data_IF_620498953497
#
_entry.id   IF_620498953497
#
_cell.length_a   1.000
_cell.length_b   1.000
_cell.length_c   1.000
_cell.angle_alpha   90.00
_cell.angle_beta   90.00
_cell.angle_gamma   90.00
#
_symmetry.space_group_name_H-M   'P 1'
#
loop_
_entity.id
_entity.type
_entity.pdbx_description
1 polymer ?
#
# COMPACT_ATOMS: atom_id res chain seq x y z
N UNK A 1 39.32 -9.27 16.47
CA UNK A 1 40.49 -9.44 16.01
C UNK A 1 40.33 -9.00 14.36
N UNK A 2 40.64 -8.08 13.59
CA UNK A 2 40.10 -7.78 12.15
C UNK A 2 41.29 -8.54 11.73
N UNK A 3 40.63 -8.93 10.60
CA UNK A 3 41.64 -9.71 9.76
C UNK A 3 41.85 -9.20 8.61
N UNK A 4 43.13 -8.76 7.85
CA UNK A 4 43.28 -8.04 6.85
C UNK A 4 43.58 -8.91 5.74
N UNK A 5 43.17 -9.01 5.04
CA UNK A 5 43.10 -10.01 3.51
C UNK A 5 43.56 -9.22 2.67
N UNK A 6 44.78 -9.73 1.88
CA UNK A 6 45.48 -9.05 0.67
C UNK A 6 44.29 -9.71 -0.41
N UNK A 7 44.18 -8.48 -0.93
CA UNK A 7 43.57 -8.59 -2.68
C UNK A 7 43.92 -10.07 -3.48
N UNK A 8 42.92 -10.77 -4.15
CA UNK A 8 43.45 -11.55 -5.04
C UNK A 8 44.40 -11.60 -6.12
N UNK A 9 43.94 -10.15 -6.71
CA UNK A 9 45.01 -10.06 -7.77
C UNK A 9 46.55 -9.35 -7.49
N UNK A 10 46.99 -9.64 -6.31
CA UNK A 10 48.29 -9.12 -6.03
C UNK A 10 49.11 -10.91 -6.30
N UNK A 11 48.11 -12.02 -5.72
CA UNK A 11 48.57 -13.69 -5.87
C UNK A 11 49.06 -13.65 -7.48
N UNK A 12 48.06 -13.28 -8.33
CA UNK A 12 47.94 -13.25 -9.34
C UNK A 12 49.04 -12.67 -10.34
N UNK A 13 49.69 -12.25 -9.48
CA UNK A 13 50.99 -11.61 -10.48
C UNK A 13 51.49 -12.19 -11.21
N UNK A 14 52.43 -12.01 -12.14
CA UNK A 14 52.81 -13.22 -13.37
C UNK A 14 52.10 -14.46 -13.36
N UNK A 15 50.81 -14.69 -13.24
CA UNK A 15 49.97 -15.53 -14.06
C UNK A 15 49.25 -15.42 -15.43
N UNK A 16 49.23 -15.88 -16.42
CA UNK A 16 49.43 -15.54 -17.89
C UNK A 16 47.58 -15.09 -18.13
N UNK A 17 46.78 -16.07 -17.24
CA UNK A 17 45.61 -14.99 -17.68
C UNK A 17 44.58 -15.01 -16.38
N UNK A 18 45.22 -14.82 -15.24
CA UNK A 18 44.63 -14.05 -14.23
C UNK A 18 43.26 -15.11 -13.68
N UNK A 19 43.18 -16.36 -14.16
CA UNK A 19 42.02 -17.25 -14.11
C UNK A 19 41.22 -17.16 -14.63
N UNK A 20 41.23 -16.78 -15.85
CA UNK A 20 40.06 -16.17 -16.66
C UNK A 20 40.20 -17.73 -18.13
N UNK A 21 40.77 -18.48 -17.78
CA UNK A 21 40.99 -19.50 -18.67
C UNK A 21 41.97 -18.93 -20.36
N UNK A 22 41.33 -19.39 -21.06
CA UNK A 22 42.18 -19.42 -22.27
C UNK A 22 42.52 -17.72 -22.70
N UNK A 23 43.32 -17.58 -23.46
CA UNK A 23 43.52 -15.95 -23.65
C UNK A 23 42.60 -15.67 -24.49
N UNK A 24 42.53 -16.63 -25.13
CA UNK A 24 40.59 -15.54 -26.45
C UNK A 24 39.73 -15.62 -25.52
N UNK A 25 39.53 -15.81 -24.35
CA UNK A 25 38.43 -15.48 -23.55
C UNK A 25 38.31 -14.68 -22.75
N UNK A 26 37.51 -13.47 -22.17
CA UNK A 26 37.54 -12.52 -21.46
C UNK A 26 37.66 -11.39 -22.65
N UNK A 27 36.73 -11.14 -23.17
CA UNK A 27 37.21 -9.93 -24.24
C UNK A 27 35.94 -9.09 -24.43
N UNK A 28 35.49 -8.56 -25.27
CA UNK A 28 34.33 -7.42 -24.74
C UNK A 28 33.03 -8.45 -24.77
N UNK A 29 31.79 -7.47 -25.24
CA UNK A 29 30.31 -7.96 -24.99
C UNK A 29 29.85 -9.09 -25.85
N UNK A 30 30.61 -9.65 -26.45
CA UNK A 30 30.83 -10.69 -27.15
C UNK A 30 30.91 -12.37 -25.98
N UNK A 31 32.18 -12.12 -25.08
CA UNK A 31 32.11 -13.11 -24.47
C UNK A 31 30.92 -13.28 -22.81
N UNK A 32 29.86 -12.06 -23.18
CA UNK A 32 29.45 -11.51 -22.14
C UNK A 32 28.02 -11.85 -23.12
N UNK A 33 27.69 -12.40 -24.40
CA UNK A 33 26.03 -12.81 -24.78
C UNK A 33 25.28 -11.34 -24.97
N UNK A 34 26.43 -10.45 -24.88
CA UNK A 34 25.65 -8.92 -25.54
C UNK A 34 25.92 -7.75 -23.94
N UNK A 35 25.97 -6.57 -24.48
CA UNK A 35 25.62 -5.94 -23.69
C UNK A 35 24.36 -5.20 -22.76
N UNK A 36 24.34 -5.25 -21.62
CA UNK A 36 23.47 -5.17 -20.65
C UNK A 36 22.56 -6.58 -20.88
N UNK A 37 21.37 -5.88 -20.84
CA UNK A 37 20.07 -6.49 -20.27
C UNK A 37 19.87 -7.71 -22.34
N UNK A 38 20.91 -7.68 -22.81
CA UNK A 38 20.77 -8.26 -24.26
C UNK A 38 20.13 -9.90 -23.84
N UNK A 39 19.78 -10.47 -25.22
CA UNK A 39 19.02 -12.04 -24.65
C UNK A 39 17.87 -11.79 -23.82
N UNK A 40 17.12 -10.55 -23.06
CA UNK A 40 16.47 -10.60 -22.11
C UNK A 40 14.91 -10.39 -23.29
N UNK A 41 14.67 -10.88 -24.49
CA UNK A 41 13.99 -9.93 -25.00
C UNK A 41 13.29 -10.79 -26.27
N UNK A 42 12.10 -9.62 -27.35
CA UNK A 42 12.04 -9.81 -28.15
C UNK A 42 11.91 -10.73 -28.95
N UNK A 43 13.22 -11.01 -29.78
CA UNK A 43 13.66 -12.28 -30.31
C UNK A 43 14.78 -13.34 -30.07
N UNK A 44 15.07 -13.09 -29.02
CA UNK A 44 16.27 -14.09 -28.55
C UNK A 44 15.68 -13.77 -26.63
N UNK A 45 15.85 -14.98 -26.73
CA UNK A 45 15.30 -15.12 -24.96
C UNK A 45 16.08 -16.29 -23.79
N UNK A 46 17.05 -16.48 -23.80
CA UNK A 46 17.99 -17.44 -23.57
C UNK A 46 18.56 -16.26 -21.73
N UNK A 47 18.12 -15.17 -21.83
CA UNK A 47 18.22 -14.30 -20.31
C UNK A 47 16.62 -13.89 -20.36
N UNK A 48 15.76 -14.22 -20.62
CA UNK A 48 14.36 -14.28 -20.27
C UNK A 48 14.04 -14.47 -18.45
N UNK A 49 14.57 -14.90 -18.06
CA UNK A 49 14.22 -15.48 -16.67
C UNK A 49 13.53 -14.35 -16.32
N UNK A 50 12.50 -14.14 -15.30
CA UNK A 50 11.89 -12.95 -14.58
C UNK A 50 11.51 -11.58 -15.16
N UNK A 51 11.53 -11.54 -16.28
CA UNK A 51 11.05 -10.17 -17.26
C UNK A 51 10.41 -10.39 -17.79
N UNK A 52 9.63 -9.66 -17.48
CA UNK A 52 7.58 -9.68 -18.08
C UNK A 52 8.05 -8.21 -19.52
N UNK A 53 7.58 -8.81 -20.53
CA UNK A 53 7.85 -7.53 -22.04
C UNK A 53 6.16 -7.70 -21.97
N UNK A 54 6.03 -6.28 -22.97
CA UNK A 54 5.07 -5.88 -22.84
C UNK A 54 4.35 -4.61 -21.80
N UNK A 55 2.91 -3.81 -22.05
CA UNK A 55 2.70 -2.96 -20.91
C UNK A 55 0.95 -3.58 -20.56
N UNK A 56 0.33 -3.29 -19.71
CA UNK A 56 -0.86 -3.67 -19.38
C UNK A 56 -1.12 -2.57 -18.57
N UNK A 57 -2.62 -1.96 -19.18
CA UNK A 57 -3.31 -0.69 -18.67
C UNK A 57 -3.27 0.72 -18.95
N UNK A 58 -3.48 1.56 -18.12
CA UNK A 58 -3.22 2.97 -17.72
C UNK A 58 -3.04 3.24 -16.70
N UNK A 59 -2.77 4.62 -16.48
CA UNK A 59 -2.46 5.02 -15.32
C UNK A 59 -3.25 6.38 -15.45
N UNK A 60 -4.28 6.86 -14.66
CA UNK A 60 -4.88 7.81 -14.16
C UNK A 60 -4.19 9.18 -14.63
N UNK A 61 -4.63 10.20 -15.10
CA UNK A 61 -3.97 11.74 -14.65
C UNK A 61 -3.11 12.30 -13.75
N UNK A 62 -4.51 12.01 -12.60
CA UNK A 62 -4.04 12.04 -10.63
C UNK A 62 -4.50 11.02 -10.05
N UNK A 63 -3.94 11.21 -8.88
CA UNK A 63 -4.33 9.91 -7.98
C UNK A 63 -5.49 9.76 -7.12
N UNK A 64 -6.01 8.62 -7.01
CA UNK A 64 -7.05 8.86 -5.91
C UNK A 64 -6.49 8.77 -4.82
N UNK A 65 -6.93 9.91 -3.78
CA UNK A 65 -6.25 10.02 -2.18
C UNK A 65 -6.73 8.59 -1.88
N UNK A 66 -5.59 8.05 -0.88
CA UNK A 66 -5.65 6.47 -0.85
C UNK A 66 -6.54 7.32 0.58
N UNK A 67 -7.61 6.11 0.60
CA UNK A 67 -8.59 6.13 2.16
C UNK A 67 -8.00 5.00 2.79
N UNK A 68 -7.29 5.38 4.27
CA UNK A 68 -6.62 4.30 5.20
C UNK A 68 -8.06 3.75 5.62
N UNK A 69 -8.15 2.52 5.48
CA UNK A 69 -8.78 1.58 6.21
C UNK A 69 -8.07 0.83 7.55
N UNK A 70 -9.32 0.27 8.15
CA UNK A 70 -9.00 -0.23 9.41
C UNK A 70 -10.34 -1.37 9.56
N UNK A 71 -9.80 -2.74 9.90
CA UNK A 71 -10.76 -3.59 10.26
C UNK A 71 -11.10 -3.67 11.72
N UNK A 72 -12.48 -4.29 12.18
CA UNK A 72 -12.88 -4.28 13.50
C UNK A 72 -11.91 -5.28 14.14
N UNK A 73 -11.42 -6.54 13.71
CA UNK A 73 -10.78 -6.54 14.18
C UNK A 73 -9.54 -6.36 15.37
N UNK A 74 -8.77 -5.06 14.92
CA UNK A 74 -7.63 -3.97 15.54
C UNK A 74 -8.37 -3.66 16.99
N UNK A 75 -10.35 -3.35 17.17
CA UNK A 75 -10.23 -3.19 18.39
C UNK A 75 -10.39 -3.89 19.58
N UNK A 76 -9.16 -5.26 19.82
CA UNK A 76 -9.16 -5.62 21.19
C UNK A 76 -9.42 -4.67 22.20
N UNK A 77 -9.73 -5.53 23.47
CA UNK A 77 -9.84 -4.85 24.69
C UNK A 77 -8.73 -3.80 25.46
N UNK A 78 -6.97 -4.66 24.89
CA UNK A 78 -5.85 -4.15 25.27
C UNK A 78 -6.20 -3.20 24.42
N UNK A 79 -6.33 -2.97 23.10
CA UNK A 79 -6.57 -1.82 22.28
C UNK A 79 -7.02 -1.22 22.64
N UNK A 80 -8.12 -0.85 23.10
CA UNK A 80 -8.94 0.20 23.37
C UNK A 80 -8.74 0.95 24.50
N UNK A 81 -8.52 -0.11 25.14
CA UNK A 81 -7.92 0.65 26.77
C UNK A 81 -6.53 1.45 26.36
N UNK A 82 -5.60 1.23 25.48
CA UNK A 82 -4.72 2.33 24.96
C UNK A 82 -5.02 3.40 23.96
N UNK A 83 -5.93 3.37 23.66
CA UNK A 83 -6.53 4.15 23.30
C UNK A 83 -7.47 5.47 23.72
N UNK A 84 -7.81 4.50 24.58
CA UNK A 84 -8.23 5.76 25.89
C UNK A 84 -7.53 6.25 26.92
N UNK A 85 -6.38 5.41 27.10
CA UNK A 85 -5.09 6.50 28.01
C UNK A 85 -4.63 7.40 26.94
N UNK A 86 -4.50 7.34 25.64
CA UNK A 86 -3.92 8.26 24.24
C UNK A 86 -5.05 9.66 24.07
N UNK A 87 -6.24 9.04 24.95
CA UNK A 87 -7.28 10.36 24.52
C UNK A 87 -7.85 10.32 23.15
N UNK A 88 -7.51 8.95 22.17
CA UNK A 88 -7.93 8.88 21.11
C UNK A 88 -9.48 8.00 21.20
N UNK A 89 -10.04 7.57 22.62
CA UNK A 89 -11.49 6.85 22.71
C UNK A 89 -11.72 7.36 23.80
N UNK A 90 -12.86 7.43 24.29
CA UNK A 90 -13.75 7.73 25.32
C UNK A 90 -14.63 6.25 25.72
N UNK A 91 -14.51 6.32 27.07
CA UNK A 91 -15.07 4.71 27.82
C UNK A 91 -16.44 5.62 28.41
N UNK A 92 -17.62 5.76 27.91
CA UNK A 92 -18.86 5.35 28.53
C UNK A 92 -19.02 4.28 29.47
N UNK A 93 -19.74 4.72 30.61
CA UNK A 93 -19.99 2.98 31.33
C UNK A 93 -19.81 2.04 30.84
N UNK A 94 -20.38 1.38 29.64
CA UNK A 94 -20.28 0.02 29.21
C UNK A 94 -20.21 -0.43 27.88
N UNK A 95 -19.35 1.13 27.36
CA UNK A 95 -19.31 1.56 25.60
C UNK A 95 -18.04 1.89 25.02
N UNK A 96 -17.57 1.76 24.12
CA UNK A 96 -16.43 2.31 23.90
C UNK A 96 -16.93 3.45 22.57
N UNK A 97 -16.71 4.67 22.56
CA UNK A 97 -16.63 5.76 21.75
C UNK A 97 -15.71 5.82 21.22
N UNK A 98 -15.10 5.47 19.30
CA UNK A 98 -14.20 5.36 19.15
C UNK A 98 -14.39 6.68 17.17
N UNK A 99 -13.70 7.31 17.55
CA UNK A 99 -13.55 8.19 16.30
C UNK A 99 -12.48 8.01 15.78
N UNK A 100 -12.70 7.72 14.45
CA UNK A 100 -11.95 7.10 13.17
C UNK A 100 -11.30 7.87 13.12
N UNK A 101 -11.43 9.22 12.79
CA UNK A 101 -11.09 10.73 12.30
C UNK A 101 -9.80 10.62 12.62
N UNK A 102 -9.45 11.20 14.30
CA UNK A 102 -9.08 11.33 15.46
C UNK A 102 -7.76 9.67 15.27
N UNK A 103 -7.71 8.70 15.09
CA UNK A 103 -6.50 7.74 15.10
C UNK A 103 -6.22 7.41 13.68
N UNK A 104 -7.24 8.53 12.41
CA UNK A 104 -6.39 9.13 11.39
C UNK A 104 -6.68 7.47 10.19
N UNK A 105 -8.11 7.07 10.39
CA UNK A 105 -8.70 6.06 9.66
C UNK A 105 -9.92 6.64 8.77
N UNK A 106 -10.11 6.60 7.80
CA UNK A 106 -11.56 7.09 7.20
C UNK A 106 -12.69 6.11 6.62
N UNK A 107 -12.20 4.69 7.00
CA UNK A 107 -12.66 2.95 6.38
C UNK A 107 -12.60 2.52 7.54
N UNK A 108 -14.04 2.16 7.67
CA UNK A 108 -14.04 0.70 8.47
C UNK A 108 -14.86 -0.60 7.64
N UNK A 109 -13.92 -1.76 8.13
CA UNK A 109 -14.15 -2.82 7.46
C UNK A 109 -14.33 -3.56 8.07
N UNK A 110 -14.70 -5.15 7.85
CA UNK A 110 -15.37 -5.95 8.80
C UNK A 110 -14.84 -7.08 9.00
N UNK A 111 -13.54 -7.18 8.44
CA UNK A 111 -12.90 -8.40 9.18
C UNK A 111 -12.32 -8.77 10.54
N UNK A 112 -12.49 -10.14 10.86
CA UNK A 112 -11.87 -9.95 12.69
C UNK A 112 -13.76 -10.17 13.25
N UNK A 113 -13.85 -10.57 14.53
CA UNK A 113 -14.37 -10.43 15.28
C UNK A 113 -14.97 -8.91 16.22
N UNK A 114 -15.71 -8.78 16.90
CA UNK A 114 -15.85 -7.45 17.84
C UNK A 114 -16.71 -8.47 19.28
N UNK A 115 -16.14 -8.28 20.14
CA UNK A 115 -16.87 -8.69 21.50
C UNK A 115 -16.86 -7.70 22.58
N UNK A 116 -16.36 -6.42 22.33
CA UNK A 116 -17.09 -5.33 22.72
C UNK A 116 -18.26 -4.61 22.37
N UNK A 117 -19.09 -3.56 23.08
CA UNK A 117 -19.88 -3.13 22.67
C UNK A 117 -19.30 -1.54 22.38
N UNK A 118 -19.38 -1.60 21.28
CA UNK A 118 -18.36 0.18 20.33
C UNK A 118 -19.43 1.04 19.64
N UNK A 119 -19.11 2.08 19.29
CA UNK A 119 -19.77 3.08 19.02
C UNK A 119 -18.85 3.53 18.08
N UNK A 120 -19.01 3.48 16.62
CA UNK A 120 -17.59 4.04 15.85
C UNK A 120 -18.42 5.06 15.00
N UNK A 121 -17.39 6.35 14.93
CA UNK A 121 -17.70 7.74 14.05
C UNK A 121 -16.71 7.46 13.01
N UNK A 122 -17.25 6.95 11.96
CA UNK A 122 -16.66 6.68 10.84
C UNK A 122 -17.07 7.77 9.29
N UNK A 123 -16.26 8.09 8.23
CA UNK A 123 -16.81 8.51 7.10
C UNK A 123 -16.84 7.52 6.11
N UNK A 124 -16.38 6.25 6.26
CA UNK A 124 -17.06 5.72 5.37
C UNK A 124 -17.18 3.76 6.12
N UNK A 125 -17.99 3.07 5.82
CA UNK A 125 -18.73 2.27 6.14
C UNK A 125 -19.00 0.86 5.04
N UNK A 126 -18.38 -0.24 5.49
CA UNK A 126 -19.07 -1.38 4.72
C UNK A 126 -20.00 -1.77 5.23
N UNK A 127 -21.72 -2.48 4.15
CA UNK A 127 -22.74 -2.63 4.81
C UNK A 127 -22.27 -4.12 5.83
N UNK A 128 -21.51 -4.77 5.45
CA UNK A 128 -21.40 -5.89 6.84
C UNK A 128 -20.75 -6.09 7.58
N UNK A 129 -19.77 -4.73 7.59
CA UNK A 129 -19.31 -3.95 9.32
C UNK A 129 -20.41 -3.46 9.92
N UNK A 130 -21.58 -2.41 9.64
CA UNK A 130 -22.55 -1.88 10.44
C UNK A 130 -23.06 -3.22 10.33
N UNK A 131 -23.42 -4.76 10.13
CA UNK A 131 -24.27 -5.90 10.37
C UNK A 131 -24.08 -6.15 11.68
N UNK A 132 -22.17 -6.10 11.55
CA UNK A 132 -21.32 -6.82 12.51
C UNK A 132 -21.22 -6.46 14.03
N UNK A 133 -20.97 -4.62 13.33
CA UNK A 133 -21.20 -4.30 14.95
C UNK A 133 -22.56 -4.34 15.38
N UNK A 134 -23.66 -4.09 14.51
CA UNK A 134 -25.06 -4.19 15.13
C UNK A 134 -25.25 -5.32 15.71
N UNK A 135 -25.29 -6.64 15.39
CA UNK A 135 -25.02 -8.04 16.00
C UNK A 135 -24.12 -8.00 17.45
N UNK A 136 -23.37 -7.02 17.72
CA UNK A 136 -22.45 -6.98 18.76
C UNK A 136 -23.07 -6.01 19.94
N UNK A 137 -23.93 -5.29 19.23
CA UNK A 137 -24.97 -4.41 20.54
C UNK A 137 -24.09 -2.88 19.94
N UNK A 138 -23.40 -3.08 18.99
CA UNK A 138 -22.44 -1.66 18.97
C UNK A 138 -23.31 -0.73 17.87
N UNK A 139 -22.65 0.33 17.61
CA UNK A 139 -23.45 1.65 16.36
C UNK A 139 -22.55 1.83 15.77
N UNK A 140 -22.86 2.51 14.72
CA UNK A 140 -21.70 2.91 13.33
C UNK A 140 -22.40 4.48 12.96
N UNK A 141 -21.77 5.60 13.55
CA UNK A 141 -22.24 6.78 12.95
C UNK A 141 -21.46 7.17 11.78
N UNK A 142 -22.15 7.40 10.43
CA UNK A 142 -21.56 7.93 9.69
C UNK A 142 -20.57 9.66 9.90
N UNK A 143 -20.03 10.24 9.88
CA UNK A 143 -19.97 11.57 9.99
C UNK A 143 -19.80 11.95 8.76
N UNK A 144 -20.89 13.00 8.40
CA UNK A 144 -21.25 13.84 7.34
C UNK A 144 -20.23 14.22 7.00
N UNK A 145 -19.00 13.78 6.04
CA UNK A 145 -17.83 14.34 5.07
C UNK A 145 -19.29 15.30 4.19
N UNK A 146 -19.21 16.50 4.41
CA UNK A 146 -20.06 17.68 3.42
C UNK A 146 -19.60 16.81 1.54
N UNK A 147 -20.85 16.15 1.36
CA UNK A 147 -20.66 15.71 -0.19
C UNK A 147 -20.85 17.22 -1.23
N UNK A 148 -19.55 18.03 -0.95
CA UNK A 148 -19.42 19.47 -1.80
C UNK A 148 -19.23 19.06 -3.31
N UNK A 149 -19.21 18.03 -3.62
CA UNK A 149 -18.76 17.45 -5.28
C UNK A 149 -20.05 16.78 -5.97
N UNK A 150 -21.27 16.86 -5.53
CA UNK A 150 -22.15 16.87 -6.43
C UNK A 150 -23.15 17.67 -6.51
N UNK A 151 -23.44 19.13 -5.77
CA UNK A 151 -24.08 20.13 -5.75
C UNK A 151 -24.08 21.33 -6.74
N UNK A 152 -22.57 21.74 -6.55
CA UNK A 152 -22.05 22.55 -7.75
C UNK A 152 -22.28 22.25 -9.24
N UNK A 153 -22.61 21.26 -9.31
CA UNK A 153 -22.32 20.89 -11.01
C UNK A 153 -24.41 20.42 -11.13
N UNK A 154 -25.18 21.43 -10.12
CA UNK A 154 -26.41 21.43 -10.82
C UNK A 154 -27.18 22.81 -10.72
N UNK A 155 -26.27 23.24 -10.30
CA UNK A 155 -26.53 25.01 -9.81
C UNK A 155 -26.04 25.71 -11.37
N UNK A 156 -24.80 25.79 -11.41
CA UNK A 156 -24.57 26.07 -13.07
C UNK A 156 -24.92 25.76 -14.37
N UNK A 157 -25.49 24.22 -14.20
CA UNK A 157 -26.16 23.71 -15.61
C UNK A 157 -28.08 24.80 -15.54
N UNK A 158 -28.10 25.46 -14.77
CA UNK A 158 -29.61 25.92 -14.74
C UNK A 158 -29.19 27.46 -15.04
N UNK A 159 -28.47 28.34 -14.42
CA UNK A 159 -27.90 29.38 -14.93
C UNK A 159 -27.52 30.00 -16.39
N UNK A 160 -27.13 28.77 -17.47
CA UNK A 160 -26.62 28.70 -18.75
C UNK A 160 -27.77 28.05 -19.36
N UNK A 161 -29.23 28.43 -19.17
CA UNK A 161 -30.36 28.45 -19.72
C UNK A 161 -31.13 28.91 -19.96
N UNK A 162 -31.40 30.43 -18.96
CA UNK A 162 -32.16 31.39 -18.96
C UNK A 162 -31.04 32.90 -19.11
N UNK A 163 -30.40 32.82 -19.89
CA UNK A 163 -30.52 34.08 -20.61
C UNK A 163 -30.91 34.18 -22.28
N UNK A 164 -31.63 35.30 -22.49
CA UNK A 164 -32.29 35.43 -23.77
C UNK A 164 -31.52 36.23 -24.57
#
# INVERSE_FOLDING_TARGET
MVTNRRKKVVKYRAHTSHGCGHHKKRRGKGSRGGKGRAGSGKRAGHKRHGIVLGQRGFLPRRSAKPINAINIGYFTEERLNKLVGEGQAVKKTDQYLVNLKKIGFDKLLSAGTINNKIIFTAAYCSQKTAEKVAAAGGKVELSEVKSEVKSEAKLNSEEHSEEP
#
